data_IF_815174733279
#
_entry.id   IF_815174733279
#
_cell.length_a   1.000
_cell.length_b   1.000
_cell.length_c   1.000
_cell.angle_alpha   90.00
_cell.angle_beta   90.00
_cell.angle_gamma   90.00
#
_symmetry.space_group_name_H-M   'P 1'
#
loop_
_entity.id
_entity.type
_entity.pdbx_description
1 polymer ?
#
# COMPACT_ATOMS: atom_id res chain seq x y z
N UNK A 1 -1.56 -10.90 -4.04
CA UNK A 1 -1.57 -11.89 -4.59
C UNK A 1 -1.90 -12.04 -6.27
N UNK A 2 -2.88 -11.55 -6.64
CA UNK A 2 -3.34 -11.95 -8.28
C UNK A 2 -2.46 -10.84 -8.95
N UNK A 3 -2.12 -9.19 -8.47
CA UNK A 3 -1.23 -8.60 -9.41
C UNK A 3 0.09 -9.06 -9.16
N UNK A 4 0.96 -9.47 -7.97
CA UNK A 4 2.09 -10.12 -8.06
C UNK A 4 2.44 -11.60 -8.83
N UNK A 5 1.23 -12.18 -8.89
CA UNK A 5 1.13 -13.26 -9.90
C UNK A 5 1.28 -13.00 -11.48
N UNK A 6 0.11 -11.78 -11.38
CA UNK A 6 0.09 -11.18 -13.29
C UNK A 6 1.70 -11.06 -13.50
N UNK A 7 2.24 -9.96 -12.52
CA UNK A 7 3.80 -9.53 -12.62
C UNK A 7 5.15 -10.86 -13.15
N UNK A 8 4.59 -12.36 -12.75
CA UNK A 8 5.64 -13.10 -12.70
C UNK A 8 6.57 -13.16 -13.28
N UNK A 9 6.19 -12.99 -14.64
CA UNK A 9 7.32 -12.66 -16.16
C UNK A 9 8.12 -11.99 -15.67
N UNK A 10 7.85 -10.81 -15.22
CA UNK A 10 8.68 -9.76 -15.10
C UNK A 10 9.53 -9.44 -14.24
N UNK A 11 9.24 -10.15 -13.38
CA UNK A 11 9.98 -10.23 -12.28
C UNK A 11 10.58 -11.77 -11.54
N UNK A 12 10.84 -12.44 -13.08
CA UNK A 12 11.44 -13.68 -13.20
C UNK A 12 13.10 -13.94 -13.08
N UNK A 13 13.34 -12.62 -13.51
CA UNK A 13 14.73 -12.33 -14.34
C UNK A 13 15.67 -12.13 -13.02
N UNK A 14 14.96 -10.99 -12.68
CA UNK A 14 15.75 -10.47 -11.29
C UNK A 14 16.12 -11.46 -10.04
N UNK A 15 16.03 -12.56 -9.81
CA UNK A 15 16.34 -13.71 -9.14
C UNK A 15 17.18 -13.02 -7.56
N UNK A 16 18.11 -13.03 -7.40
CA UNK A 16 18.76 -12.76 -6.32
C UNK A 16 18.48 -11.16 -5.74
N UNK A 17 18.17 -10.18 -7.15
CA UNK A 17 18.06 -9.25 -6.26
C UNK A 17 17.02 -8.76 -5.73
N UNK A 18 15.62 -9.56 -5.47
CA UNK A 18 14.47 -9.84 -5.11
C UNK A 18 14.67 -9.99 -3.36
N UNK A 19 15.73 -10.32 -2.69
CA UNK A 19 15.94 -10.95 -1.65
C UNK A 19 16.00 -9.49 -0.99
N UNK A 20 16.62 -8.93 -0.38
CA UNK A 20 16.56 -7.93 0.07
C UNK A 20 15.60 -7.00 0.34
N UNK A 21 14.29 -7.14 -0.48
CA UNK A 21 13.34 -6.25 -0.74
C UNK A 21 12.49 -7.43 -0.22
N UNK A 22 12.29 -8.57 0.12
CA UNK A 22 11.18 -9.37 0.11
C UNK A 22 11.91 -9.39 1.98
N UNK A 23 13.21 -9.60 2.25
CA UNK A 23 13.07 -9.30 3.63
C UNK A 23 12.38 -8.22 4.45
N UNK A 24 13.09 -7.26 3.67
CA UNK A 24 12.43 -5.86 4.18
C UNK A 24 10.83 -6.04 4.18
N UNK A 25 10.29 -6.51 3.34
CA UNK A 25 9.08 -6.44 3.11
C UNK A 25 8.36 -7.25 4.58
N UNK A 26 8.66 -8.47 4.25
CA UNK A 26 8.10 -9.41 5.26
C UNK A 26 8.40 -8.98 7.27
N UNK A 27 9.80 -8.57 7.13
CA UNK A 27 10.32 -7.68 8.49
C UNK A 27 9.47 -6.61 8.82
N UNK A 28 9.50 -5.48 7.74
CA UNK A 28 8.39 -3.96 8.15
C UNK A 28 6.80 -4.96 7.62
N UNK A 29 6.34 -5.49 7.53
CA UNK A 29 5.10 -6.07 7.41
C UNK A 29 5.02 -6.96 8.81
N UNK A 30 5.69 -7.56 9.05
CA UNK A 30 5.76 -8.25 10.28
C UNK A 30 5.45 -7.37 11.58
N UNK A 31 6.20 -6.78 11.59
CA UNK A 31 6.12 -5.46 12.48
C UNK A 31 5.68 -4.49 12.59
N UNK A 32 4.53 -3.83 11.41
CA UNK A 32 3.51 -3.38 11.21
C UNK A 32 2.15 -4.04 11.97
N UNK A 33 2.03 -5.40 11.40
CA UNK A 33 0.88 -6.29 12.14
C UNK A 33 1.21 -6.29 13.37
N UNK A 34 2.44 -6.50 14.10
CA UNK A 34 2.69 -6.91 15.53
C UNK A 34 2.14 -5.34 16.32
N UNK A 35 2.94 -3.90 15.79
CA UNK A 35 2.53 -2.74 16.24
C UNK A 35 0.98 -2.79 15.79
N UNK A 36 0.19 -3.11 15.40
CA UNK A 36 -1.34 -2.84 15.42
C UNK A 36 -1.96 -3.86 16.03
N UNK A 37 -1.78 -5.15 16.64
CA UNK A 37 -1.90 -6.25 17.40
C UNK A 37 -1.94 -5.17 19.21
N UNK A 38 -0.19 -5.31 19.09
CA UNK A 38 0.26 -4.49 20.25
C UNK A 38 -0.15 -3.54 20.80
N UNK A 39 -0.81 -2.57 19.90
CA UNK A 39 -1.48 -1.25 20.49
C UNK A 39 -2.94 -1.08 20.92
N UNK A 40 -3.56 -2.48 20.50
CA UNK A 40 -4.68 -2.87 20.44
C UNK A 40 -5.95 -1.65 19.66
N UNK A 41 -7.45 -2.02 19.76
CA UNK A 41 -8.45 -0.95 19.21
C UNK A 41 -8.34 0.06 19.40
N UNK A 42 -7.96 0.68 20.94
CA UNK A 42 -8.48 2.02 21.20
C UNK A 42 -7.28 2.78 20.67
N UNK A 43 -5.72 2.83 20.56
CA UNK A 43 -5.14 3.75 20.07
C UNK A 43 -5.41 3.27 18.40
N UNK A 44 -5.94 2.13 17.92
CA UNK A 44 -6.32 2.12 16.54
C UNK A 44 -7.12 2.83 16.09
N UNK A 45 -8.18 3.07 16.63
CA UNK A 45 -9.35 3.91 16.62
C UNK A 45 -8.80 5.60 16.76
N UNK A 46 -8.52 6.04 18.30
CA UNK A 46 -7.86 7.22 18.12
C UNK A 46 -6.86 7.59 16.54
N UNK A 47 -6.38 6.52 16.13
CA UNK A 47 -5.38 6.81 14.79
C UNK A 47 -6.17 6.28 13.48
N UNK A 48 -6.97 5.61 12.98
CA UNK A 48 -8.08 5.96 11.59
C UNK A 48 -7.71 7.68 11.36
N UNK A 49 -8.58 8.36 12.17
CA UNK A 49 -8.88 9.38 11.08
C UNK A 49 -7.55 10.09 10.76
N UNK A 50 -6.51 9.80 10.89
CA UNK A 50 -4.95 10.37 10.59
C UNK A 50 -4.64 9.31 9.37
N UNK A 51 -4.77 8.09 10.17
CA UNK A 51 -4.28 7.11 9.06
C UNK A 51 -4.98 7.67 7.43
N UNK A 52 -6.70 7.91 7.58
CA UNK A 52 -7.40 8.26 6.32
C UNK A 52 -7.00 9.17 5.96
N UNK A 53 -6.81 10.10 6.55
CA UNK A 53 -6.49 12.03 6.39
C UNK A 53 -5.38 11.93 5.09
N UNK A 54 -3.76 11.04 5.87
CA UNK A 54 -2.78 10.49 4.83
C UNK A 54 -2.65 10.12 4.02
N UNK A 55 -3.83 9.07 3.98
CA UNK A 55 -4.16 8.10 2.71
C UNK A 55 -4.74 8.43 1.38
N UNK A 56 -5.61 9.65 2.03
CA UNK A 56 -6.46 10.12 1.18
C UNK A 56 -5.51 11.20 0.74
N UNK A 57 -5.03 12.19 1.25
CA UNK A 57 -3.75 13.38 1.05
C UNK A 57 -2.77 12.93 0.15
N UNK A 58 -2.22 11.56 0.21
CA UNK A 58 -1.27 11.08 -0.69
C UNK A 58 -1.73 10.39 -1.86
N UNK A 59 -3.27 9.97 -1.61
CA UNK A 59 -3.73 9.94 -3.42
C UNK A 59 -4.34 11.08 -3.82
N UNK A 60 -4.87 12.17 -3.43
CA UNK A 60 -5.17 13.47 -3.91
C UNK A 60 -3.85 14.33 -4.58
N UNK A 61 -2.51 13.50 -3.55
CA UNK A 61 -0.87 14.31 -4.08
C UNK A 61 -0.27 13.61 -5.43
N UNK A 62 -0.90 12.28 -5.74
CA UNK A 62 -0.55 11.40 -6.63
C UNK A 62 0.13 12.13 -7.79
N UNK A 63 -1.07 12.44 -8.65
CA UNK A 63 -0.54 13.08 -9.67
C UNK A 63 0.92 13.88 -9.93
N UNK A 64 0.66 15.06 -9.04
CA UNK A 64 1.68 16.13 -9.13
C UNK A 64 2.82 14.99 -8.61
N UNK A 65 3.39 14.27 -7.84
CA UNK A 65 4.02 13.03 -7.23
C UNK A 65 4.49 12.01 -8.20
N UNK A 66 3.71 12.28 -9.04
CA UNK A 66 3.97 10.87 -10.44
C UNK A 66 4.91 11.96 -11.58
N UNK A 67 4.23 13.63 -11.77
CA UNK A 67 5.20 14.52 -12.52
C UNK A 67 6.55 14.44 -12.31
N UNK A 68 6.86 15.28 -10.43
CA UNK A 68 8.14 15.13 -9.80
C UNK A 68 8.98 14.12 -10.18
N UNK A 69 8.37 12.96 -9.92
CA UNK A 69 8.79 11.65 -10.38
C UNK A 69 9.42 11.57 -11.21
N UNK A 70 8.63 11.63 -12.26
CA UNK A 70 9.00 11.04 -13.99
C UNK A 70 10.35 12.36 -14.06
N UNK A 71 10.25 13.61 -13.58
CA UNK A 71 10.98 14.45 -13.93
C UNK A 71 12.38 14.00 -13.83
N UNK A 72 12.40 13.72 -12.24
CA UNK A 72 13.87 12.76 -11.56
C UNK A 72 14.29 11.60 -12.18
N UNK A 73 13.53 10.77 -12.76
CA UNK A 73 13.71 9.52 -13.72
C UNK A 73 14.76 9.83 -15.06
N UNK A 74 14.93 11.43 -15.68
CA UNK A 74 14.82 12.02 -16.86
C UNK A 74 16.66 11.67 -16.26
N UNK A 75 17.14 11.66 -15.38
CA UNK A 75 18.46 11.94 -15.07
C UNK A 75 19.26 10.23 -14.24
N UNK A 76 18.39 9.44 -14.46
CA UNK A 76 18.62 8.23 -13.24
C UNK A 76 18.18 6.80 -14.05
N UNK A 77 18.07 6.80 -14.99
CA UNK A 77 17.03 5.36 -15.57
C UNK A 77 18.56 4.47 -15.89
N UNK A 78 18.72 3.66 -14.66
CA UNK A 78 19.59 2.47 -14.65
C UNK A 78 18.30 1.24 -14.71
N UNK A 79 19.39 0.17 -15.22
CA UNK A 79 18.78 -1.17 -15.24
C UNK A 79 18.26 -1.71 -14.40
N UNK A 80 19.29 -1.71 -13.22
CA UNK A 80 19.20 -2.63 -11.76
C UNK A 80 20.10 -1.51 -11.00
N UNK A 81 19.30 -0.57 -10.38
CA UNK A 81 19.79 0.46 -9.44
C UNK A 81 19.66 -0.39 -7.90
N UNK A 82 20.64 -0.47 -7.20
CA UNK A 82 21.82 -0.56 -6.31
C UNK A 82 20.45 -0.74 -5.31
N UNK A 83 20.93 -1.91 -4.23
CA UNK A 83 20.19 -1.30 -2.46
C UNK A 83 20.92 -0.70 -1.95
N UNK A 84 20.60 0.58 -1.91
CA UNK A 84 21.39 1.51 -0.61
C UNK A 84 20.72 1.28 0.55
N UNK A 85 21.69 1.31 1.74
CA UNK A 85 20.97 1.24 3.11
C UNK A 85 19.98 2.20 2.86
N UNK A 86 19.56 3.48 2.48
CA UNK A 86 18.25 4.58 2.60
C UNK A 86 17.19 3.54 1.67
N UNK A 87 17.50 3.71 1.03
CA UNK A 87 16.32 2.72 0.13
C UNK A 87 16.09 1.75 1.04
N UNK A 88 16.62 0.56 1.68
CA UNK A 88 16.07 -0.29 2.39
C UNK A 88 15.02 0.24 3.68
N UNK A 89 16.11 1.26 3.79
CA UNK A 89 15.28 1.97 5.18
C UNK A 89 13.77 2.38 5.01
N UNK A 90 13.90 2.94 3.40
CA UNK A 90 12.33 3.37 2.77
C UNK A 90 11.48 2.66 2.82
N UNK A 91 11.98 1.45 2.39
CA UNK A 91 10.83 0.39 1.92
C UNK A 91 10.51 -0.60 3.29
N UNK A 92 11.31 -0.75 4.69
CA UNK A 92 11.25 -0.75 5.33
C UNK A 92 10.32 -0.39 6.12
N UNK A 93 10.31 1.23 5.91
CA UNK A 93 9.01 2.02 6.43
C UNK A 93 7.83 2.17 5.65
N UNK A 94 7.72 1.58 4.56
CA UNK A 94 6.59 1.42 4.32
C UNK A 94 5.80 0.15 4.08
N UNK A 95 7.25 -0.39 4.57
CA UNK A 95 6.02 -2.08 4.58
C UNK A 95 5.93 -2.09 5.96
N UNK A 96 6.11 -1.45 7.03
CA UNK A 96 5.50 -1.11 8.84
C UNK A 96 3.96 -0.67 8.78
N UNK A 97 4.31 0.52 7.80
CA UNK A 97 2.92 1.47 7.46
C UNK A 97 1.94 0.49 6.34
N UNK A 98 2.68 -0.43 5.85
CA UNK A 98 1.57 -1.01 4.60
C UNK A 98 1.03 -2.21 5.95
N UNK A 99 2.00 -2.67 6.48
CA UNK A 99 1.38 -4.06 7.71
C UNK A 99 0.62 -3.54 8.72
N UNK A 100 0.67 -1.99 9.27
CA UNK A 100 -0.37 -1.47 10.35
C UNK A 100 -1.65 -0.75 9.47
N UNK A 101 -1.61 -0.48 8.29
CA UNK A 101 -2.67 0.46 7.90
C UNK A 101 -2.89 0.26 6.50
N UNK A 102 -2.10 -0.16 5.76
CA UNK A 102 -1.53 -0.53 4.01
C UNK A 102 -2.68 0.73 3.14
N UNK A 103 -3.40 1.05 3.97
CA UNK A 103 -3.85 2.38 2.68
C UNK A 103 -2.98 3.03 1.57
N UNK A 104 -2.92 3.48 0.84
CA UNK A 104 -2.03 4.44 -0.34
C UNK A 104 -0.56 3.08 0.10
N UNK A 105 -0.47 2.37 0.34
CA UNK A 105 0.49 1.87 0.62
C UNK A 105 1.30 2.04 -1.04
N UNK A 106 0.93 1.22 -1.62
CA UNK A 106 1.32 1.14 -3.16
C UNK A 106 1.65 2.27 -4.14
N UNK A 107 1.14 3.56 -3.28
CA UNK A 107 1.78 4.93 -4.10
C UNK A 107 2.79 5.02 -3.50
N UNK A 108 3.01 4.90 -2.39
CA UNK A 108 4.44 4.68 -1.77
C UNK A 108 5.58 4.09 -1.87
N UNK A 109 5.19 2.70 -2.06
CA UNK A 109 6.29 2.06 -3.22
C UNK A 109 6.66 2.51 -4.34
N UNK A 110 5.61 2.73 -5.16
CA UNK A 110 5.96 3.19 -6.74
C UNK A 110 6.46 4.28 -6.88
N UNK A 111 6.29 5.46 -5.19
CA UNK A 111 7.45 6.69 -5.63
C UNK A 111 9.10 6.12 -4.78
N UNK A 112 9.15 5.47 -3.92
CA UNK A 112 10.08 4.71 -3.67
C UNK A 112 11.10 3.98 -4.79
N UNK A 113 10.34 3.12 -5.61
CA UNK A 113 11.10 2.55 -7.20
C UNK A 113 11.39 3.35 -7.87
N UNK A 114 10.27 4.07 -7.75
CA UNK A 114 10.75 5.52 -9.01
C UNK A 114 11.47 6.71 -8.78
N UNK A 115 12.05 7.03 -7.91
CA UNK A 115 13.25 7.67 -6.66
C UNK A 115 14.67 6.95 -7.02
N UNK A 116 14.56 5.43 -7.11
CA UNK A 116 15.68 4.61 -7.30
C UNK A 116 15.91 4.31 -8.45
N UNK A 117 15.22 4.59 -9.47
CA UNK A 117 15.30 4.77 -10.82
C UNK A 117 14.61 3.60 -12.08
N UNK A 118 13.98 3.00 -10.74
CA UNK A 118 13.74 2.00 -11.42
C UNK A 118 12.17 2.06 -12.75
N UNK A 119 12.30 1.84 -13.98
CA UNK A 119 11.11 1.56 -15.06
C UNK A 119 9.38 1.48 -14.26
N UNK A 120 9.07 2.34 -14.51
CA UNK A 120 7.37 2.58 -13.94
C UNK A 120 6.70 0.85 -14.65
N UNK A 121 6.94 0.31 -15.00
CA UNK A 121 6.69 -0.96 -15.21
C UNK A 121 6.77 -2.10 -14.35
N UNK A 122 8.30 -1.67 -14.59
CA UNK A 122 9.18 -2.76 -12.81
C UNK A 122 8.96 -2.50 -11.46
N UNK A 123 8.53 -0.97 -11.49
CA UNK A 123 8.14 -0.51 -10.27
C UNK A 123 7.08 -1.04 -9.77
N UNK A 124 6.02 -1.03 -10.94
CA UNK A 124 4.68 -1.46 -10.76
C UNK A 124 4.49 -3.25 -10.28
N UNK A 125 5.27 -4.14 -10.53
CA UNK A 125 5.77 -5.38 -11.19
C UNK A 125 6.35 -5.54 -9.34
N UNK A 126 7.10 -5.02 -9.43
CA UNK A 126 7.86 -4.94 -7.85
C UNK A 126 6.76 -4.33 -6.34
N UNK A 127 6.14 -3.33 -6.82
CA UNK A 127 5.23 -2.81 -5.63
C UNK A 127 4.07 -3.75 -5.76
N UNK A 128 3.77 -4.48 -6.74
CA UNK A 128 2.71 -5.54 -6.61
C UNK A 128 3.23 -6.96 -5.31
N UNK A 129 4.15 -6.95 -6.13
CA UNK A 129 5.25 -8.45 -4.93
C UNK A 129 5.20 -8.19 -4.04
N UNK A 130 5.94 -6.97 -3.34
CA UNK A 130 6.14 -6.60 -2.12
C UNK A 130 4.63 -6.46 -1.29
N UNK A 131 3.68 -5.55 -1.79
CA UNK A 131 2.25 -5.44 -1.25
C UNK A 131 1.57 -7.06 -1.08
N UNK A 132 1.79 -8.20 -1.90
CA UNK A 132 1.76 -9.14 -1.55
C UNK A 132 2.32 -9.52 -0.95
N UNK A 133 3.32 -9.60 0.15
CA UNK A 133 4.29 -10.13 0.72
C UNK A 133 3.66 -9.44 2.06
N UNK A 134 3.69 -8.35 2.13
CA UNK A 134 3.20 -7.64 3.43
C UNK A 134 1.65 -7.60 3.48
N UNK A 135 0.96 -7.95 3.13
CA UNK A 135 -0.50 -8.48 3.47
C UNK A 135 -0.43 -9.79 3.87
N UNK A 136 0.03 -10.62 2.98
CA UNK A 136 0.27 -12.23 3.81
C UNK A 136 1.04 -12.20 4.95
N UNK A 137 2.08 -11.48 4.82
CA UNK A 137 2.42 -11.56 6.37
C UNK A 137 1.74 -11.15 7.78
N UNK A 138 1.59 -10.00 7.76
CA UNK A 138 0.51 -9.14 8.22
C UNK A 138 -0.59 -9.93 8.74
N UNK A 139 -1.40 -10.21 7.75
CA UNK A 139 -2.76 -10.82 7.68
C UNK A 139 -2.31 -12.53 8.67
N UNK A 140 -1.44 -13.32 7.94
CA UNK A 140 -0.95 -14.45 9.26
C UNK A 140 -0.58 -14.11 10.14
N UNK A 141 0.03 -13.14 10.50
CA UNK A 141 0.17 -12.51 12.29
C UNK A 141 -1.23 -12.43 12.99
N UNK A 142 -2.28 -11.97 12.26
CA UNK A 142 -3.89 -11.47 12.88
C UNK A 142 -4.47 -12.75 12.90
N UNK A 143 -4.04 -13.81 11.94
CA UNK A 143 -4.79 -14.85 11.96
C UNK A 143 -4.10 -16.10 13.05
N UNK A 144 -2.57 -16.06 13.22
CA UNK A 144 -1.80 -16.93 14.36
C UNK A 144 -2.51 -16.15 15.49
N UNK A 145 -2.43 -14.63 15.64
CA UNK A 145 -2.46 -13.86 17.33
C UNK A 145 -4.02 -14.67 17.38
N UNK A 146 -5.25 -15.30 17.02
CA UNK A 146 -6.91 -15.37 17.03
C UNK A 146 -7.16 -14.60 16.88
N UNK A 147 -6.77 -13.17 16.41
CA UNK A 147 -7.78 -11.80 16.39
C UNK A 147 -8.54 -11.38 15.45
N UNK A 148 -8.52 -12.82 14.29
CA UNK A 148 -9.66 -12.41 13.12
C UNK A 148 -10.97 -13.09 13.40
N UNK A 149 -11.97 -12.45 13.25
CA UNK A 149 -13.64 -13.12 13.13
C UNK A 149 -13.72 -13.74 11.81
N UNK A 150 -13.75 -15.09 11.79
CA UNK A 150 -14.27 -15.58 9.82
C UNK A 150 -15.40 -15.38 9.70
N UNK A 151 -16.28 -14.47 10.05
CA UNK A 151 -17.83 -14.01 9.75
C UNK A 151 -17.72 -12.53 8.85
N UNK A 152 -16.79 -11.90 10.05
CA UNK A 152 -16.33 -10.49 9.10
C UNK A 152 -15.12 -10.43 8.25
N UNK A 153 -14.45 -11.21 8.42
CA UNK A 153 -13.68 -11.21 7.35
C UNK A 153 -14.12 -12.43 5.54
N UNK A 154 -15.24 -13.28 6.31
CA UNK A 154 -15.96 -13.53 4.93
C UNK A 154 -16.62 -12.14 4.07
N UNK A 155 -17.57 -11.54 5.20
CA UNK A 155 -17.86 -10.54 4.24
C UNK A 155 -17.03 -9.90 3.54
N UNK A 156 -15.83 -8.99 4.59
CA UNK A 156 -15.01 -8.25 4.04
C UNK A 156 -14.19 -8.68 2.40
N UNK A 157 -13.56 -9.59 2.79
CA UNK A 157 -13.51 -10.80 1.53
C UNK A 157 -14.47 -10.61 0.28
N UNK A 158 -15.77 -10.99 0.58
CA UNK A 158 -16.49 -10.96 -0.61
C UNK A 158 -16.73 -9.47 -1.10
N UNK A 159 -16.43 -8.48 -0.26
CA UNK A 159 -17.12 -7.35 -0.41
C UNK A 159 -15.83 -6.56 -1.04
N UNK A 160 -14.69 -6.97 -1.18
CA UNK A 160 -13.59 -6.71 -1.31
C UNK A 160 -13.17 -7.02 -2.49
N UNK A 161 -13.60 -8.26 -2.79
CA UNK A 161 -13.59 -9.43 -4.31
C UNK A 161 -14.35 -8.36 -4.85
N UNK A 162 -15.96 -8.07 -4.90
CA UNK A 162 -16.85 -7.50 -6.04
C UNK A 162 -16.45 -5.95 -6.05
N UNK A 163 -15.97 -5.40 -5.25
CA UNK A 163 -15.94 -3.86 -5.14
C UNK A 163 -14.29 -4.04 -6.35
N UNK A 164 -13.72 -4.84 -5.82
CA UNK A 164 -12.46 -4.68 -6.56
C UNK A 164 -12.56 -4.72 -7.97
N UNK A 165 -12.99 -6.38 -8.48
CA UNK A 165 -13.59 -6.65 -9.62
C UNK A 165 -14.30 -5.76 -10.19
N UNK A 166 -15.82 -5.20 -10.04
CA UNK A 166 -16.40 -4.20 -10.21
C UNK A 166 -15.45 -2.69 -10.51
N UNK A 167 -14.76 -2.11 -9.45
CA UNK A 167 -14.09 -1.22 -9.48
C UNK A 167 -12.73 -1.18 -10.33
N UNK A 168 -12.26 -2.29 -10.92
CA UNK A 168 -11.35 -2.27 -11.12
C UNK A 168 -12.05 -1.87 -12.97
N UNK A 169 -13.03 -2.86 -13.51
CA UNK A 169 -13.65 -2.77 -14.49
C UNK A 169 -14.31 -1.69 -14.73
N UNK A 170 -15.00 -1.12 -13.93
CA UNK A 170 -15.70 0.54 -13.84
C UNK A 170 -14.60 1.99 -14.00
N UNK A 171 -13.42 1.56 -13.50
CA UNK A 171 -11.86 1.96 -13.28
C UNK A 171 -11.64 2.54 -14.73
N UNK A 172 -11.25 1.60 -16.09
CA UNK A 172 -10.70 1.70 -16.81
C UNK A 172 -12.27 2.10 -18.13
N UNK A 173 -13.35 2.49 -17.60
CA UNK A 173 -14.66 2.82 -18.33
C UNK A 173 -14.43 4.48 -18.20
N UNK A 174 -14.41 4.51 -16.80
CA UNK A 174 -14.46 6.49 -16.48
C UNK A 174 -13.17 7.63 -16.91
N UNK A 175 -13.57 8.37 -16.83
CA UNK A 175 -12.56 9.55 -16.94
C UNK A 175 -11.96 9.60 -16.03
N UNK A 176 -10.34 9.55 -15.70
CA UNK A 176 -9.39 9.40 -14.67
C UNK A 176 -9.85 10.53 -13.61
N UNK A 177 -10.24 11.77 -14.27
CA UNK A 177 -10.47 12.76 -13.17
C UNK A 177 -11.41 12.53 -12.54
N UNK A 178 -12.90 11.98 -12.68
CA UNK A 178 -14.07 11.33 -11.77
C UNK A 178 -13.92 10.43 -11.24
N UNK A 179 -13.12 9.52 -11.59
CA UNK A 179 -12.47 8.33 -10.64
C UNK A 179 -11.56 8.32 -9.72
N UNK A 180 -11.00 9.41 -10.01
CA UNK A 180 -10.38 9.93 -8.29
C UNK A 180 -10.85 11.10 -7.70
N UNK A 181 -11.79 12.23 -8.33
CA UNK A 181 -12.63 12.45 -7.94
C UNK A 181 -13.49 12.20 -6.60
N UNK A 182 -13.84 11.07 -7.17
CA UNK A 182 -15.07 10.14 -6.47
C UNK A 182 -14.13 9.46 -5.10
N UNK A 183 -12.94 9.16 -5.58
CA UNK A 183 -12.08 8.20 -4.27
C UNK A 183 -11.68 9.24 -3.37
N UNK A 184 -11.28 10.69 -3.53
CA UNK A 184 -10.92 11.62 -2.89
C UNK A 184 -11.92 12.21 -1.90
N UNK A 185 -13.69 12.39 -2.19
CA UNK A 185 -14.41 12.50 -1.77
C UNK A 185 -14.72 11.48 -0.63
N UNK A 186 -14.78 10.53 -1.42
CA UNK A 186 -14.64 9.27 -0.16
C UNK A 186 -14.09 9.17 0.75
N UNK A 187 -12.85 9.36 0.40
CA UNK A 187 -12.16 9.26 1.36
C UNK A 187 -11.80 10.51 2.43
N UNK A 188 -12.40 11.87 1.73
CA UNK A 188 -12.30 13.09 2.72
C UNK A 188 -13.75 12.57 3.51
N UNK A 189 -15.10 12.34 3.10
CA UNK A 189 -15.88 11.91 4.01
C UNK A 189 -15.38 11.23 5.25
N UNK A 190 -15.14 9.82 4.80
CA UNK A 190 -14.96 8.68 5.78
C UNK A 190 -13.75 9.60 6.45
N UNK A 191 -13.00 10.38 6.25
CA UNK A 191 -11.86 10.91 7.22
C UNK A 191 -12.52 11.74 8.50
N UNK A 192 -13.10 12.88 7.71
CA UNK A 192 -14.26 14.12 8.45
C UNK A 192 -15.12 13.35 9.38
N UNK A 193 -15.89 12.01 8.84
CA UNK A 193 -16.55 11.19 10.05
C UNK A 193 -15.80 10.64 10.80
N UNK A 194 -14.72 9.96 10.44
CA UNK A 194 -14.15 9.28 11.76
C UNK A 194 -13.25 10.65 12.48
N UNK A 195 -13.04 11.76 11.63
CA UNK A 195 -12.62 12.74 12.76
C UNK A 195 -13.73 13.39 13.61
N UNK A 196 -14.63 13.68 13.48
CA UNK A 196 -15.99 13.78 14.66
C UNK A 196 -16.68 12.81 15.32
N UNK A 197 -15.98 11.85 14.92
CA UNK A 197 -16.89 10.36 15.80
C UNK A 197 -15.55 9.89 16.77
N UNK A 198 -14.60 10.77 16.43
CA UNK A 198 -13.22 9.58 17.57
C UNK A 198 -13.05 10.88 18.52
N UNK A 199 -13.41 12.37 18.40
CA UNK A 199 -12.70 13.49 19.01
C UNK A 199 -13.89 14.29 19.32
N UNK A 200 -14.76 14.30 18.67
CA UNK A 200 -16.12 15.21 19.05
C UNK A 200 -17.42 14.63 19.31
N UNK A 201 -17.30 13.41 19.29
CA UNK A 201 -18.53 12.35 19.70
C UNK A 201 -18.02 11.09 20.95
N UNK A 202 -16.81 11.51 21.49
CA UNK A 202 -16.30 10.51 22.38
C UNK A 202 -16.39 11.39 23.79
#
# INVERSE_FOLDING_TARGET
LAGAWAARASLRPLGRYLLPLLLAGLAGGLLGGLLLLAGGDDVFRVLIPWLLLAATALFAASPWLGRWLAERRKNKASAHPPHTPLSLGAHIGVSIYGGYFGAGMGILQLAAFSIEGHPLARANALKNLISAVIYSIATLTFVIAGRVSWYELAILLTGATIGGYAGGALGEKLPPALLRSFVILVGSTMTLYYFWSTYFSA
#
